data_IF_990246162184
#
_entry.id   IF_990246162184
#
_cell.length_a   1.000
_cell.length_b   1.000
_cell.length_c   1.000
_cell.angle_alpha   90.00
_cell.angle_beta   90.00
_cell.angle_gamma   90.00
#
_symmetry.space_group_name_H-M   'P 1'
#
loop_
_entity.id
_entity.type
_entity.pdbx_description
1 polymer ?
#
# COMPACT_ATOMS: atom_id res chain seq x y z
N UNK A 1 -62.36 -4.20 22.20
CA UNK A 1 -61.05 -5.13 22.80
C UNK A 1 -60.58 -3.53 23.03
N UNK A 2 -60.22 -3.76 24.71
CA UNK A 2 -59.42 -2.24 24.61
C UNK A 2 -58.15 -3.30 25.00
N UNK A 3 -56.80 -2.73 24.41
CA UNK A 3 -55.58 -3.09 24.53
C UNK A 3 -55.54 -2.17 25.77
N UNK A 4 -55.11 -3.44 26.78
CA UNK A 4 -54.82 -2.52 27.95
C UNK A 4 -53.31 -2.25 28.04
N UNK A 5 -52.93 -1.01 28.81
CA UNK A 5 -51.93 0.02 29.13
C UNK A 5 -50.59 -1.28 28.83
N UNK A 6 -50.94 -2.06 29.83
CA UNK A 6 -49.83 -2.93 30.24
C UNK A 6 -49.41 -3.70 28.46
N UNK A 7 -50.27 -3.97 27.77
CA UNK A 7 -49.58 -4.86 26.77
C UNK A 7 -49.48 -3.96 25.71
N UNK A 8 -49.92 -2.66 26.07
CA UNK A 8 -48.83 -1.50 24.81
C UNK A 8 -47.52 -1.06 25.20
N UNK A 9 -47.52 -1.66 26.63
CA UNK A 9 -45.66 -1.16 27.11
C UNK A 9 -44.48 -1.77 27.18
N UNK A 10 -45.44 -3.32 27.16
CA UNK A 10 -45.03 -4.80 26.57
C UNK A 10 -44.67 -4.98 24.92
N UNK A 11 -45.27 -5.24 24.26
CA UNK A 11 -45.13 -4.68 22.93
C UNK A 11 -44.13 -2.87 22.36
N UNK A 12 -43.98 -2.37 22.60
CA UNK A 12 -43.24 -1.14 22.87
C UNK A 12 -41.77 -1.89 23.54
N UNK A 13 -41.58 -2.37 24.76
CA UNK A 13 -40.21 -2.73 24.67
C UNK A 13 -40.01 -3.71 23.94
N UNK A 14 -40.37 -4.60 23.61
CA UNK A 14 -40.36 -5.50 22.51
C UNK A 14 -39.76 -5.37 21.18
N UNK A 15 -40.43 -4.20 20.76
CA UNK A 15 -39.67 -3.46 19.32
C UNK A 15 -38.63 -2.42 19.60
N UNK A 16 -38.15 -1.89 20.94
CA UNK A 16 -37.09 -1.66 21.62
C UNK A 16 -36.30 -2.40 21.86
N UNK A 17 -36.14 -3.63 21.80
CA UNK A 17 -35.06 -5.04 22.00
C UNK A 17 -34.77 -5.13 20.32
N UNK A 18 -35.51 -5.50 19.63
CA UNK A 18 -35.19 -5.53 18.55
C UNK A 18 -34.62 -4.48 17.76
N UNK A 19 -35.04 -3.21 18.21
CA UNK A 19 -34.03 -2.32 17.05
C UNK A 19 -32.91 -2.08 17.67
N UNK A 20 -32.49 -2.27 18.79
CA UNK A 20 -31.01 -2.34 19.62
C UNK A 20 -30.62 -3.85 18.65
N UNK A 21 -31.17 -4.67 18.73
CA UNK A 21 -30.12 -5.85 17.98
C UNK A 21 -30.17 -5.78 17.05
N UNK A 22 -30.96 -5.20 15.50
CA UNK A 22 -30.85 -4.99 14.49
C UNK A 22 -29.29 -4.08 14.41
N UNK A 23 -29.40 -3.21 15.28
CA UNK A 23 -28.97 -1.64 15.20
C UNK A 23 -27.37 -2.61 15.54
N UNK A 24 -26.93 -3.15 16.24
CA UNK A 24 -25.78 -3.69 16.71
C UNK A 24 -25.40 -4.89 15.35
N UNK A 25 -26.58 -5.81 15.18
CA UNK A 25 -26.26 -6.40 13.47
C UNK A 25 -25.76 -5.61 12.13
N UNK A 26 -26.15 -4.65 12.48
CA UNK A 26 -25.90 -3.60 11.22
C UNK A 26 -24.65 -2.68 11.39
N UNK A 27 -23.94 -2.34 12.54
CA UNK A 27 -23.10 -2.14 12.74
C UNK A 27 -21.62 -3.23 12.64
N UNK A 28 -21.99 -4.28 13.01
CA UNK A 28 -21.20 -5.44 12.75
C UNK A 28 -21.17 -6.09 11.42
N UNK A 29 -22.00 -5.97 10.33
CA UNK A 29 -22.00 -5.68 9.13
C UNK A 29 -21.30 -4.98 8.68
N UNK A 30 -21.46 -3.61 9.06
CA UNK A 30 -20.21 -2.68 8.87
C UNK A 30 -19.26 -2.84 8.81
N UNK A 31 -19.33 -3.26 9.85
CA UNK A 31 -17.30 -3.28 10.00
C UNK A 31 -16.80 -4.67 9.60
N UNK A 32 -17.16 -5.65 9.32
CA UNK A 32 -17.34 -6.34 8.37
C UNK A 32 -17.45 -6.36 6.89
N UNK A 33 -17.52 -5.50 6.40
CA UNK A 33 -18.12 -4.87 5.15
C UNK A 33 -16.41 -3.88 4.99
N UNK A 34 -16.48 -3.23 5.99
CA UNK A 34 -14.88 -2.27 5.49
C UNK A 34 -13.47 -3.10 6.01
N UNK A 35 -13.64 -4.03 6.91
CA UNK A 35 -12.29 -4.92 6.97
C UNK A 35 -12.27 -5.78 5.44
N UNK A 36 -13.36 -6.46 4.97
CA UNK A 36 -13.42 -7.13 4.13
C UNK A 36 -13.10 -6.55 2.97
N UNK A 37 -13.05 -5.45 2.55
CA UNK A 37 -13.10 -3.89 1.67
C UNK A 37 -11.19 -3.75 1.66
N UNK A 38 -10.48 -3.87 2.45
CA UNK A 38 -9.47 -3.46 3.38
C UNK A 38 -8.49 -4.06 2.57
N UNK A 39 -9.07 -5.62 2.92
CA UNK A 39 -8.42 -7.04 2.98
C UNK A 39 -8.23 -7.35 1.15
N UNK A 40 -9.40 -7.03 0.68
CA UNK A 40 -9.66 -7.14 -0.81
C UNK A 40 -8.58 -6.24 -1.42
N UNK A 41 -8.52 -4.98 -1.43
CA UNK A 41 -7.87 -4.07 -2.00
C UNK A 41 -5.96 -4.87 -1.46
N UNK A 42 -5.29 -4.75 -0.35
CA UNK A 42 -4.29 -5.56 0.14
C UNK A 42 -4.16 -6.59 -1.05
N UNK A 43 -5.12 -7.85 -1.14
CA UNK A 43 -4.68 -8.77 -1.97
C UNK A 43 -4.56 -8.03 -2.99
N UNK A 44 -5.82 -7.14 -3.78
CA UNK A 44 -5.49 -7.01 -5.29
C UNK A 44 -3.73 -5.80 -5.72
N UNK A 45 -3.60 -5.11 -4.72
CA UNK A 45 -2.55 -4.77 -4.73
C UNK A 45 -1.60 -5.53 -4.27
N UNK A 46 -1.47 -6.15 -4.08
CA UNK A 46 0.06 -7.67 -3.39
C UNK A 46 0.01 -8.25 -4.83
N UNK A 47 -1.02 -8.62 -5.44
CA UNK A 47 -1.09 -9.35 -6.80
C UNK A 47 -0.59 -8.51 -7.97
N UNK A 48 -0.91 -7.14 -7.82
CA UNK A 48 -0.32 -6.15 -8.78
C UNK A 48 1.47 -5.76 -8.83
N UNK A 49 1.64 -5.84 -7.33
CA UNK A 49 3.24 -5.65 -6.72
C UNK A 49 3.94 -6.46 -7.37
N UNK A 50 3.72 -7.79 -6.73
CA UNK A 50 4.34 -8.95 -7.48
C UNK A 50 4.83 -9.63 -8.68
N UNK A 51 3.55 -9.14 -9.27
CA UNK A 51 4.21 -8.73 -11.20
C UNK A 51 4.73 -8.06 -11.42
N UNK A 52 4.80 -6.90 -10.43
CA UNK A 52 5.55 -5.49 -11.34
C UNK A 52 6.61 -5.29 -10.84
N UNK A 53 7.14 -5.41 -9.75
CA UNK A 53 8.20 -5.46 -8.69
C UNK A 53 8.78 -6.80 -8.47
N UNK A 54 10.37 -6.53 -8.30
CA UNK A 54 10.70 -7.85 -7.41
C UNK A 54 11.91 -7.31 -6.46
N UNK A 55 12.48 -8.49 -5.26
CA UNK A 55 13.42 -8.45 -4.59
C UNK A 55 12.78 -6.96 -3.48
N UNK A 56 13.73 -6.15 -3.26
CA UNK A 56 13.78 -5.40 -1.93
C UNK A 56 12.54 -3.83 -2.41
N UNK A 57 12.39 -3.73 -4.01
CA UNK A 57 11.72 -2.80 -4.58
C UNK A 57 10.26 -3.40 -4.35
N UNK A 58 9.71 -4.83 -4.71
CA UNK A 58 8.45 -5.15 -4.43
C UNK A 58 7.98 -4.51 -2.91
N UNK A 59 9.46 -5.70 -2.01
CA UNK A 59 9.03 -5.32 -0.51
C UNK A 59 8.66 -3.64 -0.03
N UNK A 60 9.46 -2.72 -0.16
CA UNK A 60 9.49 -1.87 -0.34
C UNK A 60 7.99 -1.28 -0.54
N UNK A 61 7.23 -1.13 -1.59
CA UNK A 61 5.77 -1.11 -2.35
C UNK A 61 4.82 -1.47 -1.91
N UNK A 62 4.70 -2.86 -0.59
CA UNK A 62 3.86 -3.45 -0.69
C UNK A 62 4.07 -2.71 0.91
N UNK A 63 5.41 -2.73 1.59
CA UNK A 63 5.01 -2.02 2.74
C UNK A 63 4.50 -0.33 2.93
N UNK A 64 4.42 0.04 1.69
CA UNK A 64 3.50 1.35 1.27
C UNK A 64 2.42 0.89 1.17
N UNK A 65 2.30 0.21 0.70
CA UNK A 65 0.62 -0.47 0.14
C UNK A 65 -0.33 -0.33 1.72
N UNK A 66 0.60 -1.06 2.54
CA UNK A 66 0.09 -1.83 3.78
C UNK A 66 -0.10 -0.42 4.68
N UNK A 67 0.57 0.52 4.67
CA UNK A 67 0.29 1.48 5.59
C UNK A 67 -0.95 2.57 4.90
N UNK A 68 -0.84 2.67 3.25
CA UNK A 68 -2.14 3.38 2.45
C UNK A 68 -3.22 2.77 3.19
N UNK A 69 -3.02 1.45 3.43
CA UNK A 69 -4.68 0.92 3.86
C UNK A 69 -5.33 0.90 5.53
N UNK A 70 -4.35 1.16 5.94
CA UNK A 70 -4.08 0.73 7.63
C UNK A 70 -4.32 2.27 8.04
N UNK A 71 -3.62 3.53 7.28
CA UNK A 71 -3.74 4.81 7.53
C UNK A 71 -5.44 4.86 7.19
N UNK A 72 -5.86 5.02 6.20
CA UNK A 72 -7.44 5.12 5.71
C UNK A 72 -8.88 4.27 6.48
N UNK A 73 -8.29 2.80 6.85
CA UNK A 73 -8.91 2.08 7.26
C UNK A 73 -8.89 2.83 9.16
N UNK A 74 -7.89 3.37 9.67
CA UNK A 74 -8.23 4.19 11.17
C UNK A 74 -8.23 5.65 11.02
N UNK A 75 -8.59 6.03 9.56
CA UNK A 75 -8.18 7.78 9.64
C UNK A 75 -6.71 8.20 10.43
N UNK A 76 -6.06 7.27 10.25
CA UNK A 76 -4.34 8.01 10.89
C UNK A 76 -4.03 8.83 10.23
N UNK A 77 -3.43 10.11 10.48
CA UNK A 77 -2.51 11.21 10.04
C UNK A 77 -1.42 10.87 9.76
N UNK A 78 -0.81 10.17 10.49
CA UNK A 78 0.82 9.74 10.43
C UNK A 78 0.76 8.33 10.47
N UNK A 79 1.84 7.68 10.05
CA UNK A 79 2.11 6.09 9.84
C UNK A 79 3.14 5.89 10.04
N UNK A 80 4.00 4.61 11.15
CA UNK A 80 5.06 4.49 10.68
C UNK A 80 5.02 2.50 10.53
N UNK A 81 6.20 1.93 9.84
CA UNK A 81 5.72 0.03 9.52
C UNK A 81 7.43 -0.32 10.28
N UNK A 82 7.88 -0.74 10.86
CA UNK A 82 8.92 -1.94 10.80
C UNK A 82 8.73 -3.26 10.70
N UNK A 83 9.66 -3.84 9.89
CA UNK A 83 9.78 -5.16 9.38
C UNK A 83 10.61 -5.77 9.98
N UNK A 84 10.53 -7.13 10.41
CA UNK A 84 11.47 -7.66 11.35
C UNK A 84 11.80 -9.11 10.66
N UNK A 85 13.22 -9.76 10.77
CA UNK A 85 13.48 -11.26 10.96
C UNK A 85 13.02 -11.69 11.96
N UNK A 86 13.78 -13.21 11.43
CA UNK A 86 13.22 -13.90 12.83
C UNK A 86 13.55 -13.63 13.92
N UNK A 87 15.21 -13.13 14.08
CA UNK A 87 15.77 -12.57 15.37
C UNK A 87 15.15 -11.37 15.90
N UNK A 88 14.45 -10.79 15.40
CA UNK A 88 13.67 -9.78 15.77
C UNK A 88 14.51 -8.19 15.37
N UNK A 89 15.24 -8.21 14.57
CA UNK A 89 15.89 -7.05 13.74
C UNK A 89 15.38 -6.62 12.80
N UNK A 90 14.97 -5.20 12.64
CA UNK A 90 14.76 -4.38 11.74
C UNK A 90 15.60 -4.44 10.44
N UNK A 91 15.00 -5.07 9.60
CA UNK A 91 15.56 -5.57 8.00
C UNK A 91 14.97 -4.44 7.19
N UNK A 92 13.60 -3.72 6.98
CA UNK A 92 12.91 -2.65 6.38
C UNK A 92 12.40 -2.15 7.30
N UNK A 93 12.29 -0.43 6.99
CA UNK A 93 11.21 0.65 7.52
C UNK A 93 11.09 2.05 7.00
N UNK A 94 9.43 2.17 6.94
CA UNK A 94 9.34 3.48 7.13
C UNK A 94 8.90 4.00 7.85
N UNK A 95 9.11 5.29 8.20
CA UNK A 95 9.21 6.15 8.98
C UNK A 95 8.08 7.62 8.49
N UNK A 96 6.86 7.57 9.99
CA UNK A 96 6.38 9.07 9.60
C UNK A 96 6.93 10.16 9.23
N UNK A 97 8.00 10.35 9.43
CA UNK A 97 8.95 11.91 9.32
C UNK A 97 9.60 11.39 8.23
N UNK A 98 9.66 10.82 7.03
CA UNK A 98 10.09 10.75 5.83
C UNK A 98 11.34 10.03 5.67
N UNK A 99 12.11 10.81 5.06
CA UNK A 99 13.76 10.58 4.52
C UNK A 99 14.25 11.13 5.60
N UNK A 100 15.22 10.07 6.17
CA UNK A 100 16.31 10.57 7.50
C UNK A 100 18.02 10.01 6.88
N UNK A 101 18.72 10.79 7.07
CA UNK A 101 20.00 10.51 7.68
C UNK A 101 20.21 9.28 8.18
N UNK A 102 20.76 8.02 7.46
CA UNK A 102 20.83 6.69 7.18
C UNK A 102 21.41 6.52 9.63
N UNK A 103 22.07 6.96 10.15
CA UNK A 103 22.69 7.36 10.90
C UNK A 103 21.38 7.50 12.07
N UNK A 104 21.30 8.24 12.12
CA UNK A 104 19.89 8.68 12.66
C UNK A 104 18.84 8.00 12.74
N UNK A 105 18.47 7.34 11.83
CA UNK A 105 17.59 6.72 11.46
C UNK A 105 17.51 5.14 12.10
N UNK A 106 18.78 4.63 12.37
CA UNK A 106 18.98 3.48 13.26
C UNK A 106 18.85 3.68 14.58
N UNK A 107 19.55 4.95 15.45
CA UNK A 107 18.84 5.26 16.17
C UNK A 107 17.60 5.52 17.16
N UNK A 108 17.16 6.21 15.84
CA UNK A 108 15.84 6.32 16.12
C UNK A 108 15.35 4.63 16.43
N UNK A 109 15.79 3.74 15.45
CA UNK A 109 14.94 2.69 15.36
C UNK A 109 15.13 1.85 16.96
N UNK A 110 16.47 2.13 16.87
CA UNK A 110 16.63 1.37 18.09
C UNK A 110 16.36 2.76 19.63
N UNK A 111 16.17 3.17 19.55
CA UNK A 111 15.50 4.28 20.88
C UNK A 111 14.11 3.65 20.73
N UNK A 112 13.02 3.68 20.13
CA UNK A 112 11.53 3.82 19.85
C UNK A 112 11.32 1.85 19.62
N UNK A 113 12.88 1.05 19.65
CA UNK A 113 12.33 -0.41 19.91
C UNK A 113 12.65 -0.85 20.93
N UNK A 114 13.50 -0.30 21.78
CA UNK A 114 14.19 -0.20 23.65
C UNK A 114 12.98 -0.12 24.10
N UNK A 115 12.56 1.75 24.25
CA UNK A 115 11.99 1.85 25.42
C UNK A 115 10.36 2.53 24.77
N UNK A 116 9.77 2.23 23.41
CA UNK A 116 9.10 2.91 22.98
C UNK A 116 7.68 2.41 22.68
N UNK A 117 6.99 2.68 22.22
CA UNK A 117 4.90 1.56 22.01
C UNK A 117 5.92 0.30 20.96
N UNK A 118 6.59 0.67 20.06
CA UNK A 118 6.00 -0.23 18.87
C UNK A 118 7.89 -1.26 19.92
N UNK A 119 8.40 -1.11 20.74
CA UNK A 119 9.45 -1.70 21.39
C UNK A 119 8.49 -2.75 22.50
N UNK A 120 7.61 -2.07 23.23
CA UNK A 120 6.33 -2.54 23.99
C UNK A 120 5.72 -3.96 23.33
N UNK A 121 4.89 -3.45 21.87
CA UNK A 121 4.39 -4.28 21.18
C UNK A 121 5.33 -5.31 20.35
N UNK A 122 6.63 -5.10 20.11
CA UNK A 122 7.47 -6.07 19.74
C UNK A 122 7.34 -7.50 21.17
N UNK A 123 7.49 -6.99 22.19
CA UNK A 123 7.85 -7.48 23.45
C UNK A 123 6.62 -8.74 23.96
N UNK A 124 5.80 -8.04 23.53
CA UNK A 124 3.64 -8.70 24.21
C UNK A 124 3.47 -9.34 23.03
N UNK A 125 3.92 -8.62 22.07
CA UNK A 125 3.19 -9.39 20.98
C UNK A 125 1.47 -8.98 20.92
N UNK A 126 0.97 -7.84 21.27
CA UNK A 126 -0.15 -7.13 21.55
C UNK A 126 -0.44 -6.19 20.79
N UNK A 127 -1.75 -5.75 20.91
CA UNK A 127 -1.82 -4.38 20.80
C UNK A 127 -1.77 -3.20 21.59
N UNK A 128 -1.08 -2.32 20.99
CA UNK A 128 -0.50 -0.82 22.00
C UNK A 128 -1.75 0.24 21.78
N UNK A 129 -2.39 0.31 22.56
CA UNK A 129 -3.10 1.73 22.38
C UNK A 129 -2.87 2.46 23.00
N UNK A 130 -2.68 3.78 22.62
CA UNK A 130 -2.64 5.02 23.42
C UNK A 130 -3.62 6.22 23.17
N UNK A 131 -4.79 5.84 24.21
CA UNK A 131 -5.72 7.39 24.24
C UNK A 131 -5.05 8.67 24.48
N UNK A 132 -4.02 9.09 24.88
CA UNK A 132 -3.55 10.18 25.02
C UNK A 132 -1.56 10.10 25.23
N UNK A 133 -0.92 10.64 24.52
CA UNK A 133 0.51 10.94 24.24
C UNK A 133 1.11 11.19 25.86
N UNK A 134 0.07 11.97 26.38
CA UNK A 134 1.10 12.93 27.58
C UNK A 134 0.96 12.27 28.49
N UNK A 135 0.23 11.07 28.81
CA UNK A 135 -0.35 10.88 29.96
C UNK A 135 0.46 9.49 29.81
N UNK A 136 1.07 8.88 28.81
CA UNK A 136 1.73 7.17 28.75
C UNK A 136 3.28 7.36 28.29
N UNK A 137 3.79 6.48 29.57
CA UNK A 137 5.40 6.57 29.17
C UNK A 137 6.15 6.30 28.20
N UNK A 138 5.00 5.32 27.11
CA UNK A 138 5.38 4.36 26.27
C UNK A 138 5.21 4.78 25.24
N UNK A 139 4.57 6.49 25.21
CA UNK A 139 5.44 7.42 24.21
C UNK A 139 6.42 8.13 23.68
N UNK A 140 7.12 7.77 23.15
CA UNK A 140 8.48 8.34 23.14
C UNK A 140 8.19 9.78 22.36
N UNK A 141 8.59 10.92 22.93
CA UNK A 141 8.53 12.09 21.81
C UNK A 141 10.09 12.09 21.22
N UNK A 142 10.31 12.19 19.92
CA UNK A 142 11.67 11.85 19.25
C UNK A 142 12.06 13.77 19.06
N UNK A 143 13.52 13.98 19.21
CA UNK A 143 14.13 15.17 17.86
C UNK A 143 13.43 15.59 17.04
N UNK A 144 13.16 16.36 17.14
CA UNK A 144 12.85 17.57 15.60
C UNK A 144 11.88 16.84 14.97
N UNK A 145 10.59 16.51 15.68
CA UNK A 145 9.63 15.54 15.10
C UNK A 145 8.45 16.41 14.36
N UNK A 146 8.33 16.58 13.20
CA UNK A 146 7.72 17.35 12.22
C UNK A 146 6.01 17.19 12.77
N UNK A 147 5.38 16.47 13.08
CA UNK A 147 4.27 16.60 13.87
C UNK A 147 3.59 16.49 15.34
N UNK A 148 2.43 16.68 15.65
CA UNK A 148 2.40 16.19 17.02
C UNK A 148 1.50 14.74 16.73
N UNK A 149 1.77 14.19 17.98
CA UNK A 149 0.92 12.98 18.10
C UNK A 149 0.17 13.34 19.82
N UNK A 150 -1.01 12.92 19.53
CA UNK A 150 -1.94 12.87 21.07
C UNK A 150 -2.35 11.54 20.89
N UNK A 151 -2.78 10.73 19.86
CA UNK A 151 -3.24 9.23 19.94
C UNK A 151 -2.69 8.16 19.00
N UNK A 152 -2.40 7.07 19.60
CA UNK A 152 -1.23 5.94 19.05
C UNK A 152 -1.87 4.34 18.89
N UNK A 153 -1.98 4.06 17.62
CA UNK A 153 -2.49 2.37 17.95
C UNK A 153 -0.98 1.60 17.14
N UNK A 154 -0.44 0.94 17.90
CA UNK A 154 0.39 -0.15 17.19
C UNK A 154 -0.08 -1.52 16.92
N UNK A 155 0.57 -1.85 16.45
CA UNK A 155 -0.35 -3.23 15.61
C UNK A 155 0.60 -4.26 15.38
N UNK A 156 0.79 -5.32 15.84
CA UNK A 156 2.00 -6.37 15.75
C UNK A 156 1.12 -7.09 14.66
N UNK A 157 2.07 -7.79 13.37
CA UNK A 157 1.83 -7.98 11.92
C UNK A 157 2.39 -9.65 12.43
N UNK A 158 1.30 -10.62 12.62
CA UNK A 158 1.62 -11.98 13.30
C UNK A 158 1.58 -13.15 12.45
N UNK A 159 2.28 -13.47 12.03
CA UNK A 159 1.59 -14.89 11.75
C UNK A 159 2.21 -16.66 12.39
N UNK A 160 1.09 -16.97 13.38
CA UNK A 160 0.89 -17.87 14.05
C UNK A 160 1.77 -17.21 15.80
N UNK A 161 3.08 -17.82 15.94
CA UNK A 161 4.01 -17.01 16.95
C UNK A 161 4.79 -16.19 16.05
N UNK A 162 5.24 -16.28 14.93
CA UNK A 162 6.69 -15.14 14.00
C UNK A 162 5.42 -13.67 14.35
N UNK A 163 6.85 -12.69 14.66
CA UNK A 163 6.18 -11.31 14.93
C UNK A 163 7.21 -11.18 13.28
N UNK A 164 6.30 -10.66 12.54
CA UNK A 164 6.53 -10.12 11.00
C UNK A 164 6.89 -8.92 10.53
N UNK A 165 6.39 -8.15 11.90
CA UNK A 165 6.30 -6.63 11.47
C UNK A 165 5.54 -6.25 12.81
N UNK A 166 5.51 -4.46 12.93
CA UNK A 166 4.77 -3.85 13.70
C UNK A 166 4.62 -2.05 12.66
N UNK A 167 3.10 -2.21 12.93
CA UNK A 167 2.54 -1.13 12.44
C UNK A 167 2.32 -0.30 13.69
N UNK A 168 2.55 0.89 13.50
CA UNK A 168 2.53 2.08 14.08
C UNK A 168 1.38 3.46 13.49
N UNK A 169 0.31 3.49 14.04
CA UNK A 169 -0.60 4.58 13.20
C UNK A 169 -0.73 5.99 14.60
N UNK A 170 -0.69 7.35 14.11
CA UNK A 170 -0.70 7.60 14.79
C UNK A 170 -1.40 9.36 14.36
N UNK A 171 -2.47 10.33 15.65
CA UNK A 171 -2.91 11.14 15.16
C UNK A 171 -3.13 12.06 16.61
N UNK A 172 -3.43 13.47 16.01
CA UNK A 172 -2.91 15.11 16.35
C UNK A 172 -4.28 14.87 17.23
N UNK A 173 -5.20 14.36 17.68
CA UNK A 173 -6.15 14.74 18.45
C UNK A 173 -6.50 13.31 19.13
N UNK A 174 -6.52 13.62 20.42
CA UNK A 174 -6.24 12.58 21.70
C UNK A 174 -8.22 12.03 21.77
N UNK A 175 -7.68 10.41 21.88
CA UNK A 175 -8.83 9.61 21.85
C UNK A 175 -9.11 9.23 20.30
N UNK A 176 -8.63 9.58 19.53
CA UNK A 176 -8.83 9.16 18.27
C UNK A 176 -8.98 7.63 17.97
N UNK A 177 -7.96 6.90 18.50
CA UNK A 177 -7.84 5.72 18.31
C UNK A 177 -8.90 4.89 19.41
N UNK A 178 -9.29 3.78 19.72
CA UNK A 178 -9.62 2.94 20.59
C UNK A 178 -10.60 1.37 20.29
N UNK A 179 -11.18 1.21 21.22
CA UNK A 179 -11.30 -0.14 20.52
C UNK A 179 -11.63 -0.65 19.14
N UNK A 180 -12.54 0.07 18.84
CA UNK A 180 -12.94 -0.05 17.07
C UNK A 180 -12.25 -0.40 16.30
N UNK A 181 -10.84 0.77 16.07
CA UNK A 181 -9.92 1.09 15.19
C UNK A 181 -8.86 -0.27 15.44
N UNK A 182 -8.57 -0.73 16.90
CA UNK A 182 -7.63 -1.50 17.45
C UNK A 182 -8.41 -2.91 16.28
N UNK A 183 -9.21 -3.12 17.09
CA UNK A 183 -10.33 -4.69 16.14
C UNK A 183 -10.15 -4.66 14.71
N UNK A 184 -10.45 -3.08 13.70
CA UNK A 184 -10.30 -3.18 12.30
C UNK A 184 -9.02 -3.30 12.27
N UNK A 185 -8.04 -3.11 12.89
CA UNK A 185 -6.33 -3.25 12.60
C UNK A 185 -6.59 -4.48 12.66
N UNK A 186 -6.39 -5.57 13.85
CA UNK A 186 -6.17 -6.95 13.92
C UNK A 186 -6.63 -7.65 12.76
N UNK A 187 -7.52 -7.94 12.52
CA UNK A 187 -8.53 -8.63 11.62
C UNK A 187 -7.88 -8.25 10.39
N UNK A 188 -7.08 -6.83 9.44
CA UNK A 188 -6.11 -6.66 8.51
C UNK A 188 -5.16 -7.04 8.78
N UNK A 189 -4.62 -6.76 9.80
CA UNK A 189 -3.12 -7.15 10.39
C UNK A 189 -2.96 -8.38 9.75
N UNK A 190 -3.61 -9.61 9.68
CA UNK A 190 -3.75 -10.63 9.71
C UNK A 190 -3.36 -11.39 7.96
N UNK A 191 -4.44 -10.65 7.22
CA UNK A 191 -3.94 -10.78 5.92
C UNK A 191 -2.59 -10.20 5.20
N UNK A 192 -2.79 -8.65 6.21
CA UNK A 192 -0.83 -8.60 5.89
C UNK A 192 0.03 -9.06 6.58
N UNK A 193 0.06 -10.12 6.99
CA UNK A 193 1.07 -11.43 7.61
C UNK A 193 0.92 -11.89 5.89
N UNK A 194 -0.05 -12.71 6.05
CA UNK A 194 0.34 -13.44 4.68
C UNK A 194 1.10 -12.72 3.57
N UNK A 195 0.68 -11.65 3.19
CA UNK A 195 0.94 -11.17 2.29
C UNK A 195 2.88 -10.86 2.14
N UNK A 196 3.01 -10.21 3.81
CA UNK A 196 4.38 -9.79 4.23
C UNK A 196 5.30 -11.24 3.93
N UNK A 197 4.57 -12.12 4.79
CA UNK A 197 5.21 -13.83 4.68
C UNK A 197 5.91 -14.57 3.28
N UNK A 198 4.93 -14.21 2.18
CA UNK A 198 4.98 -14.64 0.85
C UNK A 198 6.06 -14.09 -0.04
N UNK A 199 5.79 -12.43 0.38
CA UNK A 199 6.92 -11.15 -0.29
C UNK A 199 8.24 -11.80 0.25
N UNK A 200 7.88 -11.82 1.32
CA UNK A 200 9.50 -12.40 1.86
C UNK A 200 10.71 -13.26 1.68
N UNK A 201 9.59 -14.87 1.44
CA UNK A 201 10.04 -16.05 0.78
C UNK A 201 10.49 -15.51 -0.72
N UNK A 202 9.47 -14.89 -1.41
CA UNK A 202 9.77 -14.74 -2.92
C UNK A 202 11.28 -13.90 -2.64
N UNK A 203 11.00 -12.81 -2.08
CA UNK A 203 12.27 -12.41 -2.35
C UNK A 203 13.67 -13.34 -1.98
N UNK A 204 13.12 -13.64 -0.76
CA UNK A 204 14.53 -15.07 -1.06
C UNK A 204 14.48 -15.57 -1.73
N UNK A 205 14.42 -16.64 -2.71
CA UNK A 205 14.13 -17.26 -3.86
C UNK A 205 14.70 -16.56 -4.93
N UNK A 206 14.33 -15.56 -4.82
CA UNK A 206 14.93 -14.38 -6.15
C UNK A 206 16.75 -14.19 -6.02
N UNK A 207 17.11 -13.97 -4.55
CA UNK A 207 18.20 -13.81 -3.97
C UNK A 207 19.02 -15.43 -4.36
N UNK A 208 18.55 -15.63 -3.90
CA UNK A 208 19.52 -17.75 -4.43
C UNK A 208 19.71 -18.20 -5.68
N UNK A 209 18.41 -17.82 -6.38
CA UNK A 209 18.38 -18.08 -7.97
C UNK A 209 19.60 -17.00 -8.96
N UNK A 210 19.53 -15.96 -7.79
CA UNK A 210 20.30 -15.35 -8.65
C UNK A 210 22.01 -15.89 -8.58
N UNK A 211 22.13 -16.38 -7.35
CA UNK A 211 23.83 -17.48 -7.09
C UNK A 211 24.25 -18.77 -7.65
N UNK A 212 23.33 -19.15 -8.55
CA UNK A 212 23.65 -19.97 -9.25
C UNK A 212 23.64 -20.75 -10.37
N UNK A 213 24.91 -20.38 -11.46
CA UNK A 213 24.56 -20.90 -13.15
C UNK A 213 24.86 -22.24 -13.06
N UNK A 214 23.72 -23.16 -13.11
CA UNK A 214 23.60 -23.91 -14.39
C UNK A 214 21.92 -24.99 -14.13
N UNK A 215 21.60 -25.39 -15.32
CA UNK A 215 20.93 -26.22 -15.97
C UNK A 215 20.67 -27.18 -15.12
N UNK A 216 19.29 -27.95 -15.15
CA UNK A 216 18.62 -29.25 -15.55
C UNK A 216 17.06 -29.05 -15.49
N UNK A 217 16.59 -29.89 -17.03
CA UNK A 217 15.19 -29.96 -17.25
C UNK A 217 14.12 -30.86 -16.53
N UNK A 218 13.30 -30.53 -16.22
CA UNK A 218 11.55 -31.22 -16.28
C UNK A 218 11.99 -32.14 -15.42
N UNK A 219 10.46 -32.44 -14.38
CA UNK A 219 9.25 -33.40 -14.64
C UNK A 219 8.34 -32.78 -13.74
N UNK A 220 7.48 -31.87 -14.56
CA UNK A 220 6.05 -31.69 -13.99
C UNK A 220 5.11 -33.29 -13.74
N UNK A 221 4.12 -33.52 -12.85
CA UNK A 221 2.67 -33.32 -13.22
C UNK A 221 2.19 -32.94 -12.30
N UNK A 222 1.20 -31.62 -12.68
CA UNK A 222 -0.33 -31.43 -12.96
C UNK A 222 -0.43 -31.02 -10.87
N UNK A 223 -1.05 -29.69 -11.05
CA UNK A 223 -2.69 -29.16 -10.72
C UNK A 223 -2.73 -28.04 -11.52
N UNK A 224 -3.93 -27.91 -12.39
CA UNK A 224 -4.61 -26.82 -13.25
C UNK A 224 -4.74 -25.87 -12.42
N UNK A 225 -3.95 -24.52 -12.46
CA UNK A 225 -4.85 -23.47 -12.49
C UNK A 225 -4.15 -22.39 -12.96
N UNK A 226 -3.68 -22.77 -14.44
CA UNK A 226 -2.80 -21.43 -15.02
C UNK A 226 -3.45 -21.50 -16.17
N UNK A 227 -4.25 -20.11 -15.99
CA UNK A 227 -5.09 -19.81 -16.92
C UNK A 227 -5.48 -18.59 -16.44
N UNK A 228 -4.72 -17.36 -17.41
CA UNK A 228 -4.76 -15.57 -17.30
C UNK A 228 -3.50 -15.35 -16.61
N UNK A 229 -2.15 -15.93 -16.70
CA UNK A 229 -1.60 -15.35 -15.97
C UNK A 229 -0.16 -14.45 -16.61
N UNK A 230 -0.35 -14.37 -18.56
CA UNK A 230 0.52 -13.57 -19.39
C UNK A 230 0.18 -11.99 -19.52
N UNK A 231 -0.76 -11.51 -19.09
CA UNK A 231 -0.80 -10.15 -19.39
C UNK A 231 -0.58 -8.77 -18.73
N UNK A 232 0.40 -9.52 -17.65
CA UNK A 232 0.56 -8.12 -17.15
C UNK A 232 2.25 -8.04 -16.53
N UNK A 233 2.98 -8.88 -17.14
CA UNK A 233 4.40 -8.73 -17.73
C UNK A 233 4.56 -8.18 -18.67
N UNK A 234 3.81 -7.49 -19.42
CA UNK A 234 4.21 -6.54 -20.32
C UNK A 234 3.59 -5.24 -20.61
N UNK A 235 3.61 -5.19 -19.01
CA UNK A 235 2.99 -3.57 -18.71
C UNK A 235 4.24 -2.72 -18.23
N UNK A 236 4.00 -1.52 -18.75
CA UNK A 236 5.33 -0.51 -18.19
C UNK A 236 4.46 0.23 -16.76
N UNK A 237 5.34 0.45 -15.98
CA UNK A 237 4.73 1.48 -14.72
C UNK A 237 5.55 2.41 -14.54
N UNK A 238 4.46 3.62 -13.99
CA UNK A 238 5.28 4.89 -14.26
C UNK A 238 4.43 5.62 -13.10
N UNK A 239 4.99 6.28 -12.39
CA UNK A 239 4.67 7.50 -11.56
C UNK A 239 5.42 8.75 -12.22
N UNK A 240 4.18 9.67 -12.57
CA UNK A 240 4.84 11.02 -13.21
C UNK A 240 3.98 12.15 -12.07
N UNK A 241 4.52 12.96 -12.17
CA UNK A 241 4.01 14.72 -11.40
C UNK A 241 4.20 15.86 -12.37
N UNK A 242 4.30 16.92 -11.95
CA UNK A 242 4.01 18.05 -12.97
C UNK A 242 3.55 17.97 -14.71
N UNK A 243 4.55 18.22 -15.42
CA UNK A 243 4.24 18.14 -16.86
C UNK A 243 4.57 16.29 -17.07
N UNK A 244 4.16 15.33 -16.61
CA UNK A 244 4.88 14.69 -16.87
C UNK A 244 6.04 13.70 -16.88
N UNK A 245 6.89 14.54 -15.36
CA UNK A 245 7.94 14.21 -15.02
C UNK A 245 8.16 13.01 -14.11
N UNK A 246 8.65 12.05 -14.29
CA UNK A 246 9.02 10.71 -13.76
C UNK A 246 9.31 10.65 -12.28
N UNK A 247 8.51 10.56 -11.74
CA UNK A 247 9.41 10.26 -10.26
C UNK A 247 9.64 8.53 -10.36
N UNK A 248 9.00 7.88 -11.10
CA UNK A 248 9.00 6.26 -10.96
C UNK A 248 8.98 6.10 -12.47
N UNK A 249 9.60 4.84 -12.93
CA UNK A 249 9.66 3.95 -13.87
C UNK A 249 9.73 2.80 -13.63
N UNK A 250 9.39 1.84 -13.83
CA UNK A 250 9.52 -0.04 -14.14
C UNK A 250 10.41 -0.36 -15.23
N UNK A 251 11.30 -1.35 -15.13
CA UNK A 251 12.21 -1.89 -16.29
C UNK A 251 11.53 -2.22 -17.80
N UNK A 252 9.89 -2.39 -17.68
CA UNK A 252 9.66 -3.07 -18.25
C UNK A 252 9.35 -1.90 -19.56
N UNK A 253 8.74 -0.55 -19.12
CA UNK A 253 8.56 0.41 -19.56
C UNK A 253 10.04 0.91 -20.32
N UNK A 254 11.29 0.83 -19.67
CA UNK A 254 12.10 1.54 -20.61
C UNK A 254 12.46 0.25 -21.63
N UNK A 255 12.34 -1.11 -21.56
CA UNK A 255 12.26 -2.12 -22.66
C UNK A 255 11.12 -1.96 -23.71
N UNK A 256 9.92 -1.39 -23.41
CA UNK A 256 8.76 -1.15 -24.39
C UNK A 256 9.33 -0.46 -25.35
N UNK A 257 9.93 1.10 -24.37
CA UNK A 257 10.57 2.34 -25.65
C UNK A 257 11.97 1.80 -26.12
N UNK A 258 12.70 0.50 -25.93
CA UNK A 258 14.45 0.29 -26.50
C UNK A 258 15.16 1.08 -24.84
N UNK A 259 14.71 1.71 -24.59
CA UNK A 259 16.18 2.71 -23.42
C UNK A 259 16.19 1.47 -22.11
N UNK A 260 17.11 1.61 -21.86
CA UNK A 260 17.81 0.97 -19.99
C UNK A 260 16.99 1.96 -19.17
N UNK A 261 16.67 1.68 -18.44
CA UNK A 261 15.98 1.62 -16.99
C UNK A 261 16.92 2.79 -16.82
N UNK A 262 18.11 2.96 -16.44
CA UNK A 262 18.58 4.55 -16.04
C UNK A 262 18.51 5.32 -16.90
N UNK A 263 18.50 5.32 -18.69
CA UNK A 263 18.21 6.20 -19.34
C UNK A 263 17.06 7.01 -19.06
N UNK A 264 16.25 5.80 -19.17
CA UNK A 264 14.56 6.41 -19.15
C UNK A 264 13.99 7.44 -18.03
N UNK A 265 14.60 7.08 -16.66
CA UNK A 265 14.54 7.90 -15.87
C UNK A 265 15.20 9.18 -16.07
N UNK A 266 16.70 8.90 -16.40
CA UNK A 266 17.58 10.31 -16.98
C UNK A 266 16.77 11.16 -17.78
N UNK A 267 15.62 10.34 -18.66
CA UNK A 267 14.87 11.32 -19.69
C UNK A 267 14.07 12.31 -19.10
N UNK A 268 13.74 12.64 -17.72
CA UNK A 268 12.75 13.48 -16.48
C UNK A 268 11.30 13.39 -16.92
N UNK A 269 10.93 13.18 -18.22
CA UNK A 269 9.39 13.41 -18.20
C UNK A 269 9.06 12.15 -19.47
N UNK A 270 7.64 11.87 -19.31
CA UNK A 270 6.90 10.73 -20.25
C UNK A 270 6.87 11.85 -21.70
N UNK A 271 6.39 12.92 -21.53
CA UNK A 271 6.73 13.42 -22.76
C UNK A 271 8.11 13.12 -23.85
N UNK A 272 9.35 13.03 -23.68
CA UNK A 272 10.22 12.00 -23.96
C UNK A 272 10.22 11.28 -25.06
N UNK A 273 9.18 10.25 -24.51
CA UNK A 273 8.91 8.75 -24.81
C UNK A 273 7.48 9.00 -25.56
N UNK A 274 6.56 10.16 -26.32
CA UNK A 274 5.56 10.52 -26.87
C UNK A 274 6.44 11.08 -28.18
N UNK A 275 5.52 10.53 -29.59
CA UNK A 275 5.69 10.75 -30.65
C UNK A 275 5.44 13.03 -30.39
N UNK A 276 6.57 13.59 -31.35
CA UNK A 276 6.96 14.72 -31.36
C UNK A 276 5.69 15.22 -31.58
N UNK A 277 4.65 15.39 -32.75
CA UNK A 277 3.65 15.92 -33.18
C UNK A 277 1.99 15.64 -32.29
N UNK A 278 2.59 14.83 -30.74
CA UNK A 278 1.37 13.93 -30.28
C UNK A 278 1.89 14.77 -28.59
N UNK A 279 2.83 15.64 -28.38
CA UNK A 279 3.32 15.71 -26.86
C UNK A 279 2.69 16.28 -26.35
N UNK A 280 2.15 17.93 -27.34
CA UNK A 280 1.21 18.57 -26.77
C UNK A 280 -0.31 18.10 -25.80
N UNK A 281 -0.98 17.49 -26.72
CA UNK A 281 -1.94 16.19 -26.71
C UNK A 281 -1.88 16.00 -25.08
N UNK A 282 -0.94 14.92 -25.18
CA UNK A 282 -0.42 14.47 -23.92
C UNK A 282 -0.35 15.05 -22.41
N UNK A 283 0.46 16.19 -23.06
CA UNK A 283 0.45 17.40 -22.14
C UNK A 283 -0.20 17.60 -21.28
N UNK A 284 -1.62 18.22 -22.12
CA UNK A 284 -2.89 18.69 -21.76
C UNK A 284 -3.30 17.76 -21.44
N UNK A 285 -3.95 16.64 -21.58
CA UNK A 285 -4.39 15.43 -20.81
C UNK A 285 -3.41 15.21 -19.64
N UNK A 286 -2.54 15.04 -19.22
CA UNK A 286 -1.74 15.08 -17.50
C UNK A 286 -2.07 15.82 -17.27
N UNK A 287 -1.72 17.69 -17.36
CA UNK A 287 -2.50 18.78 -17.15
C UNK A 287 -3.53 18.91 -16.38
N UNK A 288 -4.85 18.57 -17.45
CA UNK A 288 -6.20 18.20 -16.59
C UNK A 288 -6.14 17.20 -15.62
N UNK A 289 -5.77 16.06 -16.06
CA UNK A 289 -6.22 14.72 -14.81
C UNK A 289 -5.00 15.61 -13.63
N UNK A 290 -4.06 15.81 -13.45
CA UNK A 290 -3.49 16.85 -11.97
C UNK A 290 -4.70 17.84 -11.71
N UNK A 291 -4.77 18.28 -12.48
CA UNK A 291 -5.62 19.61 -11.86
C UNK A 291 -7.18 19.54 -11.36
N UNK A 292 -7.58 18.06 -11.75
CA UNK A 292 -9.06 17.51 -11.45
C UNK A 292 -9.95 17.77 -12.59
N UNK A 293 -9.95 18.12 -13.49
CA UNK A 293 -10.52 18.45 -14.96
C UNK A 293 -10.59 17.09 -15.23
N UNK A 294 -10.49 15.18 -14.47
CA UNK A 294 -10.51 14.08 -15.03
C UNK A 294 -10.16 13.58 -14.10
N UNK A 295 -10.75 12.83 -13.18
CA UNK A 295 -10.40 11.39 -12.26
C UNK A 295 -9.73 10.35 -12.67
N UNK A 296 -9.16 10.03 -13.96
CA UNK A 296 -8.42 8.83 -14.20
C UNK A 296 -7.82 10.03 -15.56
N UNK A 297 -6.49 9.08 -16.13
CA UNK A 297 -5.91 9.34 -17.09
C UNK A 297 -5.84 8.24 -18.14
N UNK A 298 -6.64 8.09 -19.27
CA UNK A 298 -7.10 6.78 -20.22
C UNK A 298 -7.25 7.12 -21.73
N UNK A 299 -6.06 6.96 -22.40
CA UNK A 299 -5.85 6.81 -24.01
C UNK A 299 -4.93 6.37 -24.61
N UNK A 300 -4.91 6.55 -26.22
CA UNK A 300 -4.05 5.99 -26.80
C UNK A 300 -2.99 7.27 -27.17
N UNK A 301 -1.40 6.98 -27.16
CA UNK A 301 -0.79 7.83 -27.98
C UNK A 301 0.52 6.95 -29.10
N UNK A 302 0.64 7.49 -29.90
CA UNK A 302 2.16 7.47 -30.40
C UNK A 302 3.36 7.61 -29.74
N UNK A 303 4.04 6.46 -29.08
CA UNK A 303 5.48 6.71 -28.45
C UNK A 303 6.39 6.75 -29.24
N UNK A 304 7.80 7.23 -28.86
CA UNK A 304 8.97 7.09 -30.00
C UNK A 304 10.15 6.47 -29.38
N UNK A 305 10.26 5.25 -29.68
CA UNK A 305 11.30 4.43 -29.36
C UNK A 305 12.75 5.14 -29.52
N UNK A 306 14.16 4.58 -28.75
CA UNK A 306 15.46 4.76 -28.35
C UNK A 306 16.01 4.82 -29.92
N UNK A 307 15.36 4.05 -30.91
CA UNK A 307 16.02 3.74 -32.29
C UNK A 307 15.22 4.54 -33.24
N UNK A 308 14.20 5.53 -32.56
CA UNK A 308 13.33 5.98 -33.75
C UNK A 308 12.04 6.01 -34.27
N UNK A 309 12.06 4.47 -33.53
CA UNK A 309 10.89 3.76 -34.56
C UNK A 309 9.41 4.30 -33.61
N UNK A 310 8.48 4.24 -34.26
CA UNK A 310 6.65 4.61 -34.04
C UNK A 310 6.34 3.22 -32.72
N UNK A 311 5.58 3.32 -31.78
CA UNK A 311 4.82 2.48 -31.46
C UNK A 311 3.33 2.97 -30.92
N UNK A 312 2.48 2.04 -31.00
CA UNK A 312 1.33 2.57 -30.20
C UNK A 312 1.38 2.14 -29.10
N UNK A 313 0.83 3.20 -27.83
CA UNK A 313 0.90 2.75 -26.55
C UNK A 313 -0.70 3.43 -26.09
N UNK A 314 -1.29 2.63 -25.48
CA UNK A 314 -2.18 2.39 -24.11
C UNK A 314 -1.71 2.86 -22.65
N UNK A 315 -2.60 4.24 -22.56
CA UNK A 315 -1.91 4.66 -21.03
C UNK A 315 -3.39 4.56 -20.52
N UNK A 316 -2.75 4.04 -18.85
CA UNK A 316 -4.07 4.45 -18.03
C UNK A 316 -3.23 4.70 -16.48
N UNK A 317 -4.07 5.53 -15.83
CA UNK A 317 -3.27 6.15 -15.12
C UNK A 317 -4.49 7.26 -13.61
N UNK A 318 -4.28 7.07 -12.37
CA UNK A 318 -5.49 7.56 -11.58
C UNK A 318 -4.26 8.69 -11.08
N UNK A 319 -5.38 10.33 -10.58
CA UNK A 319 -4.45 10.70 -9.84
C UNK A 319 -4.63 10.46 -8.16
N UNK A 320 -3.49 10.76 -7.71
CA UNK A 320 -3.59 10.64 -5.67
C UNK A 320 -2.76 11.84 -5.18
N UNK A 321 -1.76 12.13 -4.27
CA UNK A 321 -1.47 12.47 -3.16
C UNK A 321 -0.31 11.38 -2.96
N UNK A 322 1.14 11.83 -3.54
CA UNK A 322 2.50 11.39 -3.02
C UNK A 322 3.37 12.39 -2.33
N UNK A 323 3.64 11.58 -0.96
CA UNK A 323 4.48 13.08 0.06
C UNK A 323 3.85 14.39 -0.31
N UNK A 324 2.49 14.82 -0.22
CA UNK A 324 1.77 15.90 0.05
C UNK A 324 1.34 16.55 -1.73
N UNK A 325 2.39 16.31 -2.71
CA UNK A 325 2.28 16.36 -3.93
C UNK A 325 1.20 15.61 -4.92
N UNK A 326 0.42 16.30 -5.88
CA UNK A 326 -0.38 15.46 -7.04
C UNK A 326 0.84 14.90 -7.79
N UNK A 327 0.50 13.28 -7.99
CA UNK A 327 1.30 12.43 -8.58
C UNK A 327 0.01 12.28 -9.78
N UNK A 328 0.40 11.27 -10.62
CA UNK A 328 -0.43 10.26 -11.61
C UNK A 328 0.43 9.29 -11.30
N UNK A 329 -0.08 7.83 -10.84
CA UNK A 329 0.39 6.44 -11.34
C UNK A 329 -0.17 5.86 -11.88
N UNK A 330 0.37 4.97 -12.29
CA UNK A 330 -0.18 4.41 -13.69
C UNK A 330 0.30 3.52 -14.54
N UNK A 331 -0.44 3.11 -15.74
CA UNK A 331 0.47 1.29 -16.33
C UNK A 331 -0.03 2.27 -17.97
N UNK A 332 1.21 1.46 -18.60
CA UNK A 332 1.03 1.73 -20.47
C UNK A 332 1.47 0.13 -20.58
N UNK A 333 0.68 -0.04 -22.06
CA UNK A 333 1.44 -1.16 -22.65
C UNK A 333 1.41 -1.04 -23.81
N UNK A 334 1.97 -1.32 -24.40
CA UNK A 334 2.49 -1.33 -26.28
C UNK A 334 1.05 -2.42 -26.87
N UNK A 335 0.36 -1.63 -27.61
CA UNK A 335 -0.84 -2.32 -29.17
C UNK A 335 0.07 -3.17 -29.88
N UNK A 336 0.23 -4.17 -29.67
CA UNK A 336 0.40 -4.80 -30.94
C UNK A 336 -0.60 -4.72 -32.17
N UNK A 337 -0.29 -4.24 -33.17
CA UNK A 337 -1.03 -4.15 -34.69
C UNK A 337 -2.25 -5.72 -34.71
N UNK A 338 -3.31 -4.72 -34.73
CA UNK A 338 -4.41 -5.22 -35.16
C UNK A 338 -4.77 -4.88 -36.64
N UNK A 339 -4.62 -5.40 -37.52
CA UNK A 339 -4.61 -4.94 -38.87
C UNK A 339 -6.58 -4.86 -38.93
N UNK A 340 -6.66 -3.40 -39.80
CA UNK A 340 -7.75 -3.34 -40.59
C UNK A 340 -8.52 -2.20 -39.89
#
# INVERSE_FOLDING_TARGET
>A
MEVTMSDLNKSKQQLIQELKALRRQVDQLKATRIVFSAQHQLFKTYGTIMQTASGSLMLRALLQDILHVAGRLTKAEESSLFLLNTDGVVTESILARGATLPRYKKQIIGQVLDQGLAGWVSRHREVGLIKDTIDDDRWLTLPDQPYQVRSVLAVPILRGKRLLGIITLMHSQAGHFGSKSARLMEMTAESMALILENAQLHSQQQQLGQQSPQKYPVLSPTNKLTESSDNFSSLGIYIIYSKGNFLYVNPKMAEIFGYSFGELISRQSLLQVVAEDKRKFVDERITNCLQGQGKNLYFTFPGQCKDGSRINVEIYGSRTKLYGKLVIIGALRRLNHLSG
#
